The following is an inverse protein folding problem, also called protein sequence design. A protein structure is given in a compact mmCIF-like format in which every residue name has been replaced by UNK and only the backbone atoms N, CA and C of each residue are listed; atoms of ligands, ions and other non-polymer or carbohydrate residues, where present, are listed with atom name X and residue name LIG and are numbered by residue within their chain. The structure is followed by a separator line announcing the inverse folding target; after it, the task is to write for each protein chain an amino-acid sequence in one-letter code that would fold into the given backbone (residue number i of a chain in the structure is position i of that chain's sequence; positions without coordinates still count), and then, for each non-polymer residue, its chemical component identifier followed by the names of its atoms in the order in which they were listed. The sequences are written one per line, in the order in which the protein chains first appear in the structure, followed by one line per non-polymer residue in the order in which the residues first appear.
data_IF_239902699026
#
_entry.id   IF_239902699026
#
_cell.length_a   1.000
_cell.length_b   1.000
_cell.length_c   1.000
_cell.angle_alpha   90.00
_cell.angle_beta   90.00
_cell.angle_gamma   90.00
#
_symmetry.space_group_name_H-M   'P 1'
#
loop_
_entity.id
_entity.type
_entity.pdbx_description
1 polymer ?
#
# COMPACT_ATOMS: atom_id res chain seq x y z
N UNK A 1 12.69 -24.38 7.42
CA UNK A 1 11.66 -22.83 8.21
C UNK A 1 11.02 -23.05 7.06
N UNK A 2 9.89 -22.82 7.56
CA UNK A 2 7.91 -22.90 6.91
C UNK A 2 7.54 -21.67 6.80
N UNK A 3 7.95 -20.46 6.11
CA UNK A 3 7.17 -19.51 6.11
C UNK A 3 5.73 -18.86 5.82
N UNK A 4 4.89 -19.99 5.67
CA UNK A 4 3.59 -20.02 5.98
C UNK A 4 2.95 -19.87 7.14
N UNK A 5 3.39 -20.44 8.04
CA UNK A 5 3.06 -19.61 9.82
C UNK A 5 2.35 -18.92 9.58
N UNK A 6 1.40 -18.42 9.79
CA UNK A 6 0.60 -16.80 10.42
C UNK A 6 1.08 -16.87 11.75
N UNK A 7 2.02 -15.76 11.64
CA UNK A 7 2.17 -14.63 13.37
C UNK A 7 1.31 -13.45 13.12
N UNK A 8 0.54 -13.42 12.39
CA UNK A 8 -0.15 -12.19 12.53
C UNK A 8 -0.98 -12.26 13.81
N UNK A 9 -0.73 -10.94 14.49
CA UNK A 9 -1.25 -10.16 15.80
C UNK A 9 -2.39 -9.73 15.71
N UNK A 10 -3.43 -9.73 16.39
CA UNK A 10 -4.11 -9.17 16.56
C UNK A 10 -4.27 -7.37 16.74
N UNK A 11 -4.93 -6.85 15.62
CA UNK A 11 -4.59 -5.09 15.73
C UNK A 11 -4.94 -4.64 17.18
N UNK A 12 -3.84 -3.72 17.59
CA UNK A 12 -3.73 -3.29 18.76
C UNK A 12 -2.91 -4.18 19.65
N UNK A 13 -2.42 -5.07 19.14
CA UNK A 13 -1.30 -5.55 19.96
C UNK A 13 -0.03 -4.93 19.98
N UNK A 14 0.09 -4.08 18.87
CA UNK A 14 1.21 -3.65 19.13
C UNK A 14 1.46 -2.09 20.10
N UNK A 15 2.25 -1.08 20.31
CA UNK A 15 2.30 0.28 20.45
C UNK A 15 1.71 1.07 19.20
N UNK A 16 0.60 2.42 19.58
CA UNK A 16 0.25 3.03 18.22
C UNK A 16 1.56 4.05 18.03
N UNK A 17 1.50 4.56 16.83
CA UNK A 17 2.11 5.74 16.82
C UNK A 17 2.01 7.07 16.82
N UNK A 18 2.02 8.27 17.15
CA UNK A 18 1.95 9.64 17.80
C UNK A 18 0.26 9.57 16.84
N UNK A 19 -0.21 9.13 15.74
CA UNK A 19 -1.29 9.46 15.16
C UNK A 19 -2.38 8.25 15.54
N UNK A 20 -2.19 7.31 16.36
CA UNK A 20 -2.62 6.14 17.19
C UNK A 20 -3.25 5.47 16.01
N UNK A 21 -2.30 5.30 15.28
CA UNK A 21 -2.19 3.51 13.96
C UNK A 21 -1.23 2.96 14.43
N UNK A 22 -1.46 1.66 14.65
CA UNK A 22 -1.11 -0.02 15.20
C UNK A 22 -0.24 -0.38 14.09
N UNK A 23 0.73 -0.69 14.09
CA UNK A 23 1.34 -1.68 13.20
C UNK A 23 1.53 -1.37 11.54
N UNK A 24 1.94 0.06 11.43
CA UNK A 24 1.91 0.78 10.00
C UNK A 24 3.74 -0.24 9.33
N UNK A 25 4.38 -0.63 10.57
CA UNK A 25 5.63 -1.34 9.88
C UNK A 25 5.59 -2.76 9.82
N UNK A 26 4.50 -3.56 10.63
CA UNK A 26 4.53 -5.34 10.91
C UNK A 26 3.32 -5.65 10.77
N UNK A 27 3.33 -6.50 11.12
CA UNK A 27 2.02 -7.38 11.22
C UNK A 27 2.22 -8.28 9.65
N UNK A 28 0.96 -7.59 9.02
CA UNK A 28 0.80 -8.03 7.45
C UNK A 28 0.71 -6.60 6.45
N UNK A 29 0.92 -6.69 5.17
CA UNK A 29 1.22 -5.97 4.25
C UNK A 29 -0.67 -4.81 4.20
N UNK A 30 -0.35 -3.90 3.75
CA UNK A 30 -1.67 -3.15 3.96
C UNK A 30 -1.69 -2.70 2.03
N UNK A 31 -2.29 -3.18 1.79
CA UNK A 31 -2.69 -2.94 0.23
C UNK A 31 -2.93 -0.90 0.05
N UNK A 32 -2.42 -0.48 -0.74
CA UNK A 32 -2.59 1.12 -1.36
C UNK A 32 -3.67 0.70 -2.84
N UNK A 33 -3.84 2.02 -3.10
CA UNK A 33 -4.44 2.44 -4.20
C UNK A 33 -3.85 2.43 -4.87
N UNK A 34 -2.57 3.83 -5.30
CA UNK A 34 -1.71 3.92 -6.51
C UNK A 34 -1.37 3.03 -6.81
N UNK A 35 -0.71 2.71 -8.62
CA UNK A 35 0.26 1.49 -9.15
C UNK A 35 1.35 1.93 -8.88
N UNK A 36 1.92 0.88 -8.91
CA UNK A 36 3.58 1.65 -8.93
C UNK A 36 4.50 1.87 -10.30
N UNK A 37 4.95 2.89 -10.15
CA UNK A 37 5.67 3.51 -10.98
C UNK A 37 6.83 3.93 -10.64
N UNK A 38 8.00 3.69 -11.08
CA UNK A 38 9.78 3.89 -10.27
C UNK A 38 9.96 5.78 -10.46
N UNK A 39 9.31 6.17 -11.35
CA UNK A 39 9.84 7.65 -11.54
C UNK A 39 8.64 8.49 -10.85
N UNK A 40 7.45 8.28 -10.22
CA UNK A 40 6.58 8.95 -10.02
C UNK A 40 7.06 9.90 -9.22
N UNK A 41 7.92 9.39 -8.38
CA UNK A 41 8.19 11.05 -7.16
C UNK A 41 8.40 11.42 -7.48
N UNK A 42 9.47 11.53 -8.89
CA UNK A 42 10.29 13.08 -9.65
C UNK A 42 9.22 13.76 -10.44
N UNK A 43 7.71 13.07 -11.01
CA UNK A 43 7.14 13.76 -11.29
C UNK A 43 5.95 14.23 -11.09
N UNK A 44 5.34 13.91 -9.55
CA UNK A 44 4.19 13.58 -8.40
C UNK A 44 3.88 15.49 -8.56
N UNK A 45 2.33 15.47 -8.60
CA UNK A 45 2.05 16.97 -7.94
C UNK A 45 2.18 17.08 -6.76
N UNK A 46 2.05 18.54 -6.19
CA UNK A 46 2.34 18.26 -4.75
C UNK A 46 1.03 18.17 -3.95
N UNK A 47 -0.33 18.08 -4.39
CA UNK A 47 -1.56 17.84 -3.71
C UNK A 47 -2.21 17.29 -4.02
N UNK A 48 -2.11 15.96 -3.47
CA UNK A 48 -3.06 14.71 -3.68
C UNK A 48 -2.51 14.06 -5.04
N UNK A 49 -1.24 13.63 -4.99
CA UNK A 49 -0.86 12.59 -6.36
C UNK A 49 -1.53 11.38 -6.29
N UNK A 50 -1.71 11.08 -7.29
CA UNK A 50 -2.46 9.86 -7.59
C UNK A 50 -1.58 8.86 -8.77
N UNK A 51 -1.26 7.82 -8.89
CA UNK A 51 -0.73 6.72 -9.98
C UNK A 51 -1.40 6.28 -10.59
N UNK A 52 -1.59 5.80 -11.81
CA UNK A 52 -2.52 5.28 -12.35
C UNK A 52 -3.49 5.38 -13.34
N UNK A 53 -4.53 6.46 -13.06
CA UNK A 53 -5.66 7.20 -13.67
C UNK A 53 -5.70 8.79 -13.44
N UNK A 54 -6.63 9.67 -14.23
CA UNK A 54 -6.68 10.66 -14.30
C UNK A 54 -6.91 11.56 -13.05
N UNK A 55 -8.48 10.92 -12.27
CA UNK A 55 -8.53 11.18 -10.95
C UNK A 55 -9.42 9.91 -10.27
N UNK A 56 -10.20 10.34 -9.02
CA UNK A 56 -10.11 8.97 -8.00
C UNK A 56 -11.47 8.27 -8.41
N UNK A 57 -12.25 9.02 -9.44
CA UNK A 57 -13.28 8.24 -9.33
C UNK A 57 -13.55 7.16 -10.75
N UNK A 58 -12.47 7.44 -11.86
CA UNK A 58 -11.49 6.79 -12.77
C UNK A 58 -10.86 5.75 -12.05
N UNK A 59 -10.32 5.94 -11.23
CA UNK A 59 -9.74 4.88 -10.35
C UNK A 59 -11.00 3.84 -9.27
N UNK A 60 -11.52 4.46 -8.71
CA UNK A 60 -12.74 3.75 -7.93
C UNK A 60 -13.03 2.39 -9.46
N UNK A 61 -13.73 3.12 -10.62
CA UNK A 61 -14.30 2.27 -11.41
C UNK A 61 -13.36 1.28 -11.78
N UNK A 62 -12.12 1.66 -12.20
CA UNK A 62 -10.85 0.78 -12.82
C UNK A 62 -10.70 -0.10 -12.16
N UNK A 63 -10.91 -0.23 -10.81
CA UNK A 63 -10.33 -1.39 -9.97
C UNK A 63 -11.58 -1.66 -9.47
N UNK A 64 -12.13 -3.15 -9.97
CA UNK A 64 -12.85 -3.84 -9.47
C UNK A 64 -12.26 -4.65 -8.16
N UNK A 65 -13.19 -5.10 -7.17
CA UNK A 65 -12.40 -6.07 -6.24
C UNK A 65 -12.13 -7.35 -6.31
N UNK A 66 -12.29 -7.48 -7.62
CA UNK A 66 -12.32 -9.13 -8.27
C UNK A 66 -11.06 -9.05 -9.23
N UNK A 67 -9.75 -7.59 -9.51
CA UNK A 67 -9.31 -7.87 -10.21
C UNK A 67 -7.97 -6.73 -9.14
N UNK A 68 -7.17 -6.88 -7.83
CA UNK A 68 -6.53 -6.45 -7.17
C UNK A 68 -5.50 -6.91 -7.72
N UNK A 69 -4.79 -5.03 -8.94
CA UNK A 69 -4.00 -5.62 -9.11
C UNK A 69 -2.60 -5.45 -7.73
N UNK A 70 -2.31 -6.73 -7.73
CA UNK A 70 -1.28 -7.27 -6.99
C UNK A 70 0.40 -6.59 -7.18
N UNK A 71 0.16 -4.92 -7.83
CA UNK A 71 1.84 -4.68 -8.16
C UNK A 71 2.02 -3.56 -6.81
N UNK A 72 1.41 -2.98 -5.93
CA UNK A 72 2.16 -2.59 -4.48
C UNK A 72 2.94 -2.67 -4.43
N UNK A 73 3.20 -3.68 -3.91
CA UNK A 73 4.49 -4.01 -2.69
C UNK A 73 5.90 -4.71 -3.52
N UNK A 74 6.07 -4.88 -4.54
CA UNK A 74 6.74 -5.92 -5.08
C UNK A 74 8.08 -4.31 -5.44
N UNK A 75 7.84 -4.00 -5.93
CA UNK A 75 8.98 -2.47 -5.61
C UNK A 75 9.41 -1.60 -4.51
N UNK A 76 8.51 -1.13 -4.02
CA UNK A 76 8.93 -0.13 -2.96
C UNK A 76 9.43 -0.30 -1.35
N UNK A 77 9.57 -2.06 -1.79
CA UNK A 77 10.80 -1.99 -0.18
C UNK A 77 12.13 -2.78 -1.20
N UNK A 78 12.29 -3.06 -2.05
CA UNK A 78 13.27 -3.67 -2.74
C UNK A 78 14.30 -2.51 -3.10
N UNK A 79 13.94 -1.64 -3.28
CA UNK A 79 15.13 -0.20 -3.45
C UNK A 79 15.65 0.04 -2.49
N UNK A 80 15.51 -0.16 -1.43
CA UNK A 80 16.43 0.15 0.29
C UNK A 80 17.53 -0.71 0.04
#
# INVERSE_FOLDING_TARGET
MEWWKRNDKTVGSFEANGYRLYAIISNIWEWCLDAYDEDYYNKSPEVSPLVGDTDIEELIISFPITYVRLQCFYSCIIQG
#
